data_IF_178768298237
#
_entry.id   IF_178768298237
#
_cell.length_a   1.000
_cell.length_b   1.000
_cell.length_c   1.000
_cell.angle_alpha   90.00
_cell.angle_beta   90.00
_cell.angle_gamma   90.00
#
_symmetry.space_group_name_H-M   'P 1'
#
loop_
_entity.id
_entity.type
_entity.pdbx_description
1 polymer ?
#
# COMPACT_ATOMS: atom_id res chain seq x y z
N UNK A 1 7.60 -18.20 -1.28
CA UNK A 1 7.84 -16.67 -0.89
C UNK A 1 8.68 -16.39 -1.59
N UNK A 2 8.94 -15.28 -2.77
CA UNK A 2 9.87 -14.80 -3.44
C UNK A 2 9.52 -13.29 -3.36
N UNK A 3 11.13 -12.87 -4.07
CA UNK A 3 11.12 -11.50 -3.60
C UNK A 3 10.57 -10.42 -5.48
N UNK A 4 9.80 -9.70 -5.20
CA UNK A 4 9.56 -8.64 -6.15
C UNK A 4 10.97 -8.20 -6.76
N UNK A 5 10.28 -7.56 -7.95
CA UNK A 5 11.69 -6.48 -8.15
C UNK A 5 11.73 -5.31 -7.74
N UNK A 6 12.95 -4.54 -7.28
CA UNK A 6 13.24 -3.87 -6.29
C UNK A 6 12.32 -2.25 -7.24
N UNK A 7 12.13 -1.93 -8.56
CA UNK A 7 11.29 -0.85 -9.20
C UNK A 7 9.98 -1.35 -8.97
N UNK A 8 9.36 -2.19 -8.40
CA UNK A 8 8.18 -2.49 -8.61
C UNK A 8 6.94 -1.47 -7.80
N UNK A 9 6.44 -1.24 -8.41
CA UNK A 9 5.09 -0.41 -7.95
C UNK A 9 4.20 -0.93 -6.84
N UNK A 10 4.69 -2.27 -6.11
CA UNK A 10 4.30 -2.76 -4.97
C UNK A 10 4.91 -3.45 -3.70
N UNK A 11 4.75 -2.75 -2.79
CA UNK A 11 5.30 -3.12 -1.86
C UNK A 11 5.37 -4.78 -1.58
N UNK A 12 4.51 -5.39 -1.69
CA UNK A 12 4.10 -6.72 -1.96
C UNK A 12 2.69 -7.53 -2.57
N UNK A 13 2.37 -8.84 -3.02
CA UNK A 13 1.40 -9.67 -3.23
C UNK A 13 1.25 -10.82 -3.35
N UNK A 14 0.43 -11.29 -3.34
CA UNK A 14 -0.18 -12.53 -2.80
C UNK A 14 -1.17 -13.56 -4.31
N UNK A 15 -0.48 -14.31 -4.87
CA UNK A 15 -0.70 -14.82 -5.91
C UNK A 15 -1.19 -16.27 -5.38
N UNK A 16 -2.72 -16.89 -6.35
CA UNK A 16 -2.75 -17.96 -6.11
C UNK A 16 -3.10 -18.77 -7.55
N UNK A 17 -2.05 -19.91 -7.90
CA UNK A 17 -2.13 -20.33 -8.71
C UNK A 17 -3.39 -20.70 -9.37
N UNK A 18 -4.66 -20.85 -8.39
CA UNK A 18 -6.16 -20.80 -8.71
C UNK A 18 -6.93 -19.68 -9.10
N UNK A 19 -7.72 -19.84 -10.39
CA UNK A 19 -8.54 -18.37 -10.30
C UNK A 19 -9.68 -18.50 -9.59
N UNK A 20 -10.36 -17.05 -9.29
CA UNK A 20 -11.29 -16.55 -8.34
C UNK A 20 -12.26 -17.50 -8.27
N UNK A 21 -12.90 -18.45 -9.76
CA UNK A 21 -13.95 -19.21 -9.35
C UNK A 21 -13.53 -20.61 -8.61
N UNK A 22 -12.27 -21.26 -8.56
CA UNK A 22 -12.22 -22.48 -8.21
C UNK A 22 -11.74 -21.99 -6.55
N UNK A 23 -10.81 -20.77 -6.16
CA UNK A 23 -11.02 -20.55 -4.91
C UNK A 23 -12.10 -20.46 -4.32
N UNK A 24 -13.01 -19.66 -5.17
CA UNK A 24 -14.86 -19.78 -4.28
C UNK A 24 -15.21 -20.93 -3.72
N UNK A 25 -15.16 -22.28 -5.18
CA UNK A 25 -15.47 -23.34 -4.87
C UNK A 25 -15.04 -24.16 -3.35
N UNK A 26 -13.51 -23.93 -3.63
CA UNK A 26 -12.84 -24.69 -2.24
C UNK A 26 -12.77 -23.81 -1.27
N UNK A 27 -13.41 -22.63 -1.00
CA UNK A 27 -13.74 -21.97 0.38
C UNK A 27 -15.00 -22.71 0.88
N UNK A 28 -16.01 -22.50 0.02
CA UNK A 28 -17.17 -23.53 0.37
C UNK A 28 -17.27 -24.75 0.66
N UNK A 29 -15.98 -25.31 0.48
CA UNK A 29 -15.95 -26.44 0.60
C UNK A 29 -14.83 -27.06 1.42
N UNK A 30 -14.69 -26.05 2.47
CA UNK A 30 -13.41 -25.56 3.59
C UNK A 30 -12.15 -26.62 2.88
N UNK A 31 -11.85 -26.37 1.66
CA UNK A 31 -10.50 -27.04 1.19
C UNK A 31 -9.59 -26.25 0.67
N UNK A 32 -8.47 -26.75 0.80
CA UNK A 32 -7.42 -25.92 1.07
C UNK A 32 -7.40 -25.26 -0.86
N UNK A 33 -6.95 -23.76 -0.91
CA UNK A 33 -6.96 -22.91 -2.00
C UNK A 33 -5.57 -23.21 -2.41
N UNK A 34 -4.71 -24.43 -2.42
CA UNK A 34 -3.84 -24.91 -3.43
C UNK A 34 -2.83 -24.20 -3.25
N UNK A 35 -1.57 -23.67 -4.32
CA UNK A 35 -0.23 -23.51 -3.63
C UNK A 35 -0.49 -21.81 -4.24
N UNK A 36 0.20 -21.36 -2.93
CA UNK A 36 -0.09 -19.83 -2.37
C UNK A 36 1.72 -18.82 -2.84
N UNK A 37 2.08 -18.24 -3.65
CA UNK A 37 2.96 -17.04 -3.36
C UNK A 37 2.72 -15.67 -2.93
N UNK A 38 3.83 -15.66 -2.09
CA UNK A 38 3.68 -13.77 -1.50
C UNK A 38 5.05 -13.49 -2.15
N UNK A 39 4.76 -12.63 -2.76
CA UNK A 39 6.22 -11.72 -3.34
C UNK A 39 6.16 -10.64 -2.29
N UNK A 40 7.35 -9.82 -1.99
CA UNK A 40 7.74 -9.13 -1.03
C UNK A 40 8.85 -8.00 -1.76
N UNK A 41 8.53 -6.62 -1.87
CA UNK A 41 9.65 -5.84 -2.47
C UNK A 41 10.76 -6.06 -1.68
N UNK A 42 11.77 -6.32 -1.88
CA UNK A 42 13.38 -5.86 -1.34
C UNK A 42 13.51 -5.02 -0.56
N UNK A 43 13.17 -3.83 -1.16
CA UNK A 43 13.15 -2.64 -0.56
C UNK A 43 13.09 -2.63 1.20
N UNK A 44 11.67 -3.53 1.23
CA UNK A 44 11.52 -3.46 2.79
C UNK A 44 12.28 -3.93 3.45
N UNK A 45 13.82 -4.99 3.11
CA UNK A 45 14.42 -5.03 3.91
C UNK A 45 15.48 -3.94 5.12
N UNK A 46 14.86 -2.14 4.46
CA UNK A 46 15.60 -1.33 5.19
C UNK A 46 14.44 -0.75 6.02
N UNK A 47 13.06 -1.32 6.37
CA UNK A 47 12.87 -0.94 7.41
C UNK A 47 11.87 -2.85 7.99
N UNK A 48 12.17 -2.69 9.02
CA UNK A 48 11.26 -4.21 10.04
C UNK A 48 9.93 -4.04 10.30
N UNK A 49 9.63 -2.83 10.76
CA UNK A 49 8.48 -2.65 10.82
C UNK A 49 7.13 -2.70 9.62
N UNK A 50 8.27 -1.78 8.47
CA UNK A 50 7.33 -1.72 7.21
C UNK A 50 7.03 -3.52 6.61
N UNK A 51 8.35 -4.16 6.71
CA UNK A 51 8.06 -5.48 6.30
C UNK A 51 7.10 -6.28 7.05
N UNK A 52 7.44 -6.33 8.41
CA UNK A 52 6.53 -6.89 9.00
C UNK A 52 4.90 -6.67 8.49
N UNK A 53 4.48 -4.66 8.88
CA UNK A 53 3.37 -4.83 8.33
C UNK A 53 3.05 -5.49 6.80
N UNK A 54 3.55 -5.42 5.83
CA UNK A 54 3.31 -5.52 4.95
C UNK A 54 3.51 -7.10 4.54
N UNK A 55 4.18 -8.34 5.28
CA UNK A 55 4.15 -9.45 5.29
C UNK A 55 2.69 -9.81 6.35
N UNK A 56 2.12 -9.30 6.88
CA UNK A 56 0.88 -9.44 7.72
C UNK A 56 -0.43 -9.28 6.58
N UNK A 57 -0.11 -8.16 5.82
CA UNK A 57 -1.23 -7.77 5.23
C UNK A 57 -1.27 -9.07 3.76
N UNK A 58 -0.47 -9.51 3.17
CA UNK A 58 -0.34 -10.33 2.32
C UNK A 58 -0.45 -12.00 2.88
N UNK A 59 -0.31 -12.18 3.86
CA UNK A 59 -0.68 -13.38 4.75
C UNK A 59 -2.09 -13.41 4.97
N UNK A 60 -2.60 -12.45 5.49
CA UNK A 60 -4.43 -12.39 5.21
C UNK A 60 -5.20 -12.78 4.60
N UNK A 61 -4.12 -12.24 3.27
CA UNK A 61 -4.94 -12.61 1.59
C UNK A 61 -4.86 -14.08 1.54
N UNK A 62 -3.73 -14.64 1.87
CA UNK A 62 -3.43 -15.87 1.78
C UNK A 62 -4.74 -16.98 2.66
N UNK A 63 -4.97 -16.39 3.94
CA UNK A 63 -5.87 -17.45 4.26
C UNK A 63 -7.00 -16.94 4.18
N UNK A 64 -7.15 -16.04 3.07
CA UNK A 64 -8.72 -15.68 2.78
C UNK A 64 -9.15 -14.29 3.08
N UNK A 65 -8.62 -13.61 3.22
CA UNK A 65 -8.94 -12.59 3.29
C UNK A 65 -8.98 -11.29 2.06
N UNK A 66 -9.19 -11.72 1.21
CA UNK A 66 -8.71 -11.33 -0.08
C UNK A 66 -9.01 -9.62 -0.52
N UNK A 67 -10.18 -9.11 0.68
CA UNK A 67 -10.21 -7.65 -0.09
C UNK A 67 -9.93 -6.94 0.95
N UNK A 68 -9.28 -5.69 0.90
CA UNK A 68 -8.69 -4.77 1.61
C UNK A 68 -10.13 -4.07 2.38
N UNK A 69 -10.79 -4.74 3.26
CA UNK A 69 -12.10 -4.56 3.94
C UNK A 69 -11.45 -3.94 5.18
N UNK A 70 -12.49 -3.09 6.34
CA UNK A 70 -12.18 -3.16 7.75
C UNK A 70 -11.81 -4.03 8.27
N UNK A 71 -11.84 -5.17 8.21
CA UNK A 71 -11.49 -6.46 8.67
C UNK A 71 -10.06 -6.69 8.74
N UNK A 72 -9.66 -6.94 7.60
CA UNK A 72 -8.37 -6.94 6.71
C UNK A 72 -7.25 -5.51 7.59
N UNK A 73 -7.84 -4.23 7.40
CA UNK A 73 -7.23 -3.46 8.08
C UNK A 73 -6.65 -3.86 9.55
N UNK A 74 -8.01 -3.83 10.22
CA UNK A 74 -7.85 -3.39 11.79
C UNK A 74 -7.35 -4.91 12.01
N UNK A 75 -7.03 -6.11 11.64
CA UNK A 75 -6.18 -7.10 12.09
C UNK A 75 -4.47 -6.57 11.55
N UNK A 76 -4.84 -6.28 10.71
CA UNK A 76 -3.04 -5.67 10.18
C UNK A 76 -2.62 -4.52 11.34
N UNK A 77 -3.27 -3.66 11.84
CA UNK A 77 -2.76 -2.79 12.20
C UNK A 77 -2.70 -3.30 13.78
N UNK A 78 -2.99 -4.48 14.17
CA UNK A 78 -3.24 -5.19 15.67
C UNK A 78 -1.93 -5.85 15.22
N UNK A 79 -1.71 -6.26 14.68
CA UNK A 79 -0.86 -7.22 14.91
C UNK A 79 0.77 -6.84 14.47
N UNK A 80 0.68 -5.89 13.55
CA UNK A 80 1.68 -5.35 12.96
C UNK A 80 1.52 -3.97 12.46
N UNK A 81 1.37 -2.72 13.09
CA UNK A 81 0.99 -1.61 12.77
C UNK A 81 1.81 -0.61 11.69
N UNK A 82 1.23 -0.52 10.29
CA UNK A 82 2.53 -0.17 9.89
C UNK A 82 3.06 1.69 10.40
N UNK A 83 4.54 1.88 9.94
CA UNK A 83 5.67 3.11 10.29
C UNK A 83 4.52 3.83 9.88
N UNK A 84 4.78 4.98 10.82
CA UNK A 84 4.53 6.84 10.57
C UNK A 84 5.66 7.04 8.86
N UNK A 85 5.04 8.06 7.74
CA UNK A 85 5.79 8.31 7.27
C UNK A 85 7.39 9.30 7.98
N UNK A 86 7.30 10.01 9.27
CA UNK A 86 8.15 10.92 9.46
C UNK A 86 9.21 9.90 10.04
N UNK A 87 8.76 8.46 10.43
CA UNK A 87 9.93 7.39 11.57
C UNK A 87 10.12 5.81 10.26
N UNK A 88 9.95 6.23 8.85
CA UNK A 88 10.07 5.35 7.97
C UNK A 88 10.94 6.18 6.90
N UNK A 89 12.62 5.70 6.80
CA UNK A 89 13.17 6.39 5.56
C UNK A 89 12.11 5.49 4.14
N UNK A 90 11.78 4.24 4.27
CA UNK A 90 11.93 3.56 2.94
C UNK A 90 10.52 3.80 2.94
N UNK A 91 9.63 4.71 3.13
CA UNK A 91 8.42 5.33 2.93
C UNK A 91 8.34 6.30 2.44
N UNK A 92 9.59 7.04 2.89
CA UNK A 92 9.89 8.59 2.67
C UNK A 92 10.68 8.37 0.86
N UNK A 93 11.42 7.83 0.47
CA UNK A 93 11.99 7.47 -0.84
C UNK A 93 10.70 6.77 -1.38
N UNK A 94 10.00 5.98 -0.98
CA UNK A 94 8.75 5.87 -2.50
C UNK A 94 7.79 7.03 -2.33
N UNK A 95 7.31 7.64 -1.55
CA UNK A 95 6.73 9.02 -1.47
C UNK A 95 7.95 9.89 -2.28
N UNK A 96 8.73 9.97 -2.50
CA UNK A 96 9.45 10.88 -3.01
C UNK A 96 10.17 10.52 -4.59
N UNK A 97 9.96 9.42 -4.90
CA UNK A 97 9.47 8.80 -6.08
C UNK A 97 8.71 9.06 -6.96
N UNK A 98 7.46 8.62 -6.27
CA UNK A 98 6.24 8.95 -6.70
C UNK A 98 5.65 10.45 -7.23
N UNK A 99 6.19 11.53 -5.97
CA UNK A 99 6.11 12.72 -7.18
C UNK A 99 6.77 12.77 -7.66
N UNK A 100 8.16 12.48 -7.98
CA UNK A 100 9.08 12.56 -9.07
C UNK A 100 8.76 12.16 -11.00
N UNK A 101 7.81 11.05 -10.67
CA UNK A 101 7.07 10.62 -11.37
C UNK A 101 5.70 11.19 -12.17
N UNK A 102 5.23 12.30 -10.82
CA UNK A 102 3.68 12.79 -10.99
C UNK A 102 4.35 13.87 -12.24
N UNK A 103 3.38 14.32 -12.86
CA UNK A 103 3.48 15.27 -14.05
C UNK A 103 3.10 16.86 -13.23
N UNK A 104 2.14 16.98 -12.54
CA UNK A 104 1.67 18.45 -12.10
C UNK A 104 2.80 18.45 -10.53
N UNK A 105 3.69 19.12 -10.84
CA UNK A 105 4.53 19.18 -9.52
C UNK A 105 4.25 20.63 -8.69
N UNK A 106 3.24 20.99 -8.88
CA UNK A 106 2.27 22.33 -8.13
C UNK A 106 0.81 22.13 -7.86
N UNK A 107 0.70 22.71 -6.97
CA UNK A 107 -0.47 22.52 -6.70
C UNK A 107 -1.18 24.37 -6.76
N UNK A 108 -2.49 24.02 -7.24
CA UNK A 108 -3.22 25.46 -7.52
C UNK A 108 -4.48 25.84 -7.10
N UNK A 109 -4.66 26.52 -5.96
CA UNK A 109 -5.87 26.82 -5.36
C UNK A 109 -6.59 27.60 -6.34
N UNK A 110 -8.18 26.75 -6.65
CA UNK A 110 -9.25 27.55 -7.54
C UNK A 110 -9.86 28.94 -7.16
N UNK A 111 -9.79 29.12 -5.82
CA UNK A 111 -10.09 30.23 -5.06
C UNK A 111 -9.95 31.43 -4.85
N UNK A 112 -8.25 31.02 -4.73
CA UNK A 112 -7.31 32.63 -4.53
C UNK A 112 -6.18 32.39 -5.68
N UNK A 113 -5.68 31.86 -6.18
CA UNK A 113 -5.00 31.23 -7.51
C UNK A 113 -3.51 30.93 -6.77
N UNK A 114 -3.23 30.71 -5.44
CA UNK A 114 -2.19 30.41 -4.90
C UNK A 114 -1.78 29.60 -5.48
N UNK A 115 -0.23 29.13 -5.69
CA UNK A 115 0.40 27.80 -6.34
C UNK A 115 1.44 27.73 -4.76
N UNK A 116 1.37 26.49 -4.49
CA UNK A 116 2.57 25.82 -3.80
C UNK A 116 3.25 24.45 -4.74
N UNK A 117 4.54 24.22 -4.25
CA UNK A 117 4.65 22.91 -4.05
C UNK A 117 4.41 21.86 -4.11
N UNK A 118 4.68 20.83 -4.69
CA UNK A 118 3.25 19.64 -4.31
C UNK A 118 4.37 18.26 -3.50
N UNK A 119 4.17 18.39 -2.33
CA UNK A 119 5.12 17.84 -1.48
C UNK A 119 4.27 16.47 -0.99
N UNK A 120 2.71 16.06 -1.69
CA UNK A 120 2.16 14.88 -1.58
C UNK A 120 1.76 14.44 -2.68
N UNK A 121 0.95 13.04 -2.44
CA UNK A 121 0.61 12.38 -3.30
C UNK A 121 -0.48 13.01 -3.63
N UNK A 122 -1.60 12.71 -2.78
CA UNK A 122 -3.04 13.09 -2.72
C UNK A 122 -3.19 14.90 -2.75
N UNK A 123 -4.03 15.06 -3.31
CA UNK A 123 -4.32 16.81 -3.15
C UNK A 123 -4.47 17.27 -2.28
N UNK A 124 -4.34 17.79 -1.08
CA UNK A 124 -4.90 19.00 -0.44
C UNK A 124 -6.22 19.04 -0.06
N UNK A 125 -6.88 19.30 0.99
CA UNK A 125 -8.21 19.33 1.25
C UNK A 125 -8.69 20.55 1.34
N UNK A 126 -7.51 21.33 1.80
CA UNK A 126 -7.48 23.24 2.35
C UNK A 126 -6.07 23.93 1.23
N UNK A 127 -6.36 25.12 0.64
CA UNK A 127 -5.54 25.54 0.48
C UNK A 127 -5.25 26.49 1.81
N UNK A 128 -3.61 26.49 1.55
CA UNK A 128 -2.23 26.79 3.15
C UNK A 128 -2.80 28.57 3.10
N UNK A 129 -2.93 29.08 2.02
CA UNK A 129 -3.31 30.53 2.21
C UNK A 129 -4.82 31.35 2.35
N UNK A 130 -5.35 30.36 2.00
CA UNK A 130 -6.55 31.08 1.64
C UNK A 130 -7.53 30.03 3.18
N UNK A 131 -7.48 29.18 3.39
CA UNK A 131 -8.21 27.69 4.09
C UNK A 131 -9.16 27.04 3.76
N UNK A 132 -9.42 27.88 2.40
CA UNK A 132 -10.73 27.04 1.52
C UNK A 132 -10.71 25.63 0.94
N UNK A 133 -11.68 24.70 0.88
CA UNK A 133 -10.94 23.57 0.02
C UNK A 133 -10.74 23.79 -1.34
N UNK A 134 -9.80 23.45 -2.04
CA UNK A 134 -9.57 23.28 -3.19
C UNK A 134 -10.14 21.84 -3.95
#
# INVERSE_FOLDING_TARGET
MEWLEEDSKKLGNTHFEMGHHELFKRRRRSSSPGPITIGLNPILLGDDQLYRHTLVHELLHAVGLLEHSEIHNKIVSEIAPAPSLSSSPVLRALRDRVLLSCDDKEWLCGNCGFKWERNTVRKPSRCPKCARRV
#
